data_IF_384186039173
#
_entry.id   IF_384186039173
#
_cell.length_a   1.000
_cell.length_b   1.000
_cell.length_c   1.000
_cell.angle_alpha   90.00
_cell.angle_beta   90.00
_cell.angle_gamma   90.00
#
_symmetry.space_group_name_H-M   'P 1'
#
loop_
_entity.id
_entity.type
_entity.pdbx_description
1 polymer ?
#
# COMPACT_ATOMS: atom_id res chain seq x y z
N UNK A 1 -20.12 -3.46 -28.71
CA UNK A 1 -19.41 -4.20 -27.84
C UNK A 1 -18.22 -4.45 -27.63
N UNK A 2 -17.12 -4.43 -29.06
CA UNK A 2 -15.71 -4.96 -27.81
C UNK A 2 -14.89 -3.49 -27.23
N UNK A 3 -16.12 -2.24 -27.57
CA UNK A 3 -15.60 -0.86 -26.80
C UNK A 3 -16.10 -0.89 -25.76
N UNK A 4 -17.60 -1.34 -25.72
CA UNK A 4 -18.37 -1.08 -24.64
C UNK A 4 -17.23 -2.53 -23.39
N UNK A 5 -17.20 -3.71 -23.56
CA UNK A 5 -16.29 -4.13 -22.62
C UNK A 5 -14.87 -3.74 -22.29
N UNK A 6 -14.55 -3.18 -23.25
CA UNK A 6 -13.31 -2.10 -22.75
C UNK A 6 -13.33 -0.92 -22.24
N UNK A 7 -14.87 -0.57 -22.11
CA UNK A 7 -14.76 0.82 -20.97
C UNK A 7 -15.47 -0.27 -19.85
N UNK A 8 -15.97 -1.10 -19.39
CA UNK A 8 -16.39 -1.50 -18.24
C UNK A 8 -15.27 -2.18 -17.89
N UNK A 9 -14.15 -3.05 -18.61
CA UNK A 9 -13.25 -3.49 -18.60
C UNK A 9 -12.33 -2.02 -17.39
N UNK A 10 -12.26 -0.89 -18.01
CA UNK A 10 -11.11 0.91 -17.67
C UNK A 10 -12.17 0.82 -16.24
N UNK A 11 -13.14 0.74 -16.38
CA UNK A 11 -14.59 0.84 -14.92
C UNK A 11 -13.85 0.27 -13.88
N UNK A 12 -13.84 -1.43 -14.62
CA UNK A 12 -13.52 -2.41 -13.29
C UNK A 12 -12.31 -2.42 -12.52
N UNK A 13 -11.23 -2.19 -13.26
CA UNK A 13 -10.07 -2.03 -13.41
C UNK A 13 -9.22 -0.37 -12.03
N UNK A 14 -10.48 0.32 -12.50
CA UNK A 14 -10.29 1.61 -11.61
C UNK A 14 -11.04 1.44 -10.48
N UNK A 15 -11.87 0.67 -9.90
CA UNK A 15 -13.00 0.69 -8.88
C UNK A 15 -12.01 -0.51 -7.84
N UNK A 16 -11.34 -1.88 -8.54
CA UNK A 16 -11.06 -2.64 -7.95
C UNK A 16 -9.57 -3.08 -7.79
N UNK A 17 -8.74 -2.24 -9.08
CA UNK A 17 -7.12 -2.55 -9.22
C UNK A 17 -6.69 -1.90 -7.89
N UNK A 18 -7.09 -1.28 -7.36
CA UNK A 18 -6.68 -0.31 -6.22
C UNK A 18 -6.32 -1.40 -5.42
N UNK A 19 -7.02 -2.32 -4.99
CA UNK A 19 -7.17 -3.47 -4.08
C UNK A 19 -6.15 -4.36 -4.76
N UNK A 20 -5.68 -4.85 -5.57
CA UNK A 20 -4.78 -6.17 -6.26
C UNK A 20 -3.77 -5.14 -6.57
N UNK A 21 -3.58 -3.88 -7.24
CA UNK A 21 -2.54 -3.33 -7.19
C UNK A 21 -0.81 -3.77 -6.68
N UNK A 22 -1.09 -4.19 -5.63
CA UNK A 22 0.11 -4.46 -4.81
C UNK A 22 0.28 -5.75 -4.87
N UNK A 23 -0.46 -6.65 -5.23
CA UNK A 23 -0.54 -8.19 -5.67
C UNK A 23 0.48 -8.70 -7.13
N UNK A 24 1.29 -9.47 -7.42
CA UNK A 24 2.08 -10.02 -8.42
C UNK A 24 0.92 -10.61 -9.12
N UNK A 25 1.04 -10.27 -10.40
CA UNK A 25 -0.24 -10.89 -11.79
C UNK A 25 0.10 -12.00 -12.46
N UNK A 26 2.12 -12.22 -11.97
CA UNK A 26 2.47 -12.92 -12.75
C UNK A 26 2.82 -14.26 -12.50
N UNK A 27 2.33 -14.46 -10.84
CA UNK A 27 2.40 -15.95 -10.10
C UNK A 27 0.83 -16.38 -10.84
N UNK A 28 -0.63 -15.34 -11.79
CA UNK A 28 -1.62 -16.50 -11.77
C UNK A 28 -2.54 -16.54 -10.72
N UNK A 29 -3.13 -17.76 -10.63
CA UNK A 29 -4.37 -17.97 -9.20
C UNK A 29 -4.21 -17.56 -8.28
N UNK A 30 -3.23 -19.28 -7.82
CA UNK A 30 -2.72 -18.79 -6.46
C UNK A 30 -2.10 -17.44 -5.96
N UNK A 31 -1.66 -16.46 -6.39
CA UNK A 31 -1.22 -14.96 -5.82
C UNK A 31 -2.61 -14.73 -5.41
N UNK A 32 -3.57 -15.04 -6.67
CA UNK A 32 -4.75 -13.83 -6.48
C UNK A 32 -5.45 -14.37 -4.74
N UNK A 33 -5.70 -15.20 -4.90
CA UNK A 33 -6.38 -16.68 -3.81
C UNK A 33 -5.94 -15.89 -2.38
N UNK A 34 -4.51 -14.83 -2.36
CA UNK A 34 -4.05 -14.54 -0.76
C UNK A 34 -5.37 -13.72 -0.14
N UNK A 35 -6.20 -13.02 -0.92
CA UNK A 35 -6.80 -12.19 0.20
C UNK A 35 -8.48 -13.43 0.71
N UNK A 36 -8.93 -13.62 -0.06
CA UNK A 36 -9.83 -15.03 0.23
C UNK A 36 -9.23 -15.56 1.52
N UNK A 37 -8.11 -16.17 1.01
CA UNK A 37 -7.34 -17.34 2.18
C UNK A 37 -7.37 -16.25 2.81
N UNK A 38 -6.72 -15.31 3.38
CA UNK A 38 -6.72 -14.58 4.30
C UNK A 38 -7.83 -14.48 5.15
N UNK A 39 -8.89 -14.22 4.88
CA UNK A 39 -10.49 -13.39 5.26
C UNK A 39 -10.82 -14.87 5.31
N UNK A 40 -11.03 -15.97 4.87
CA UNK A 40 -11.34 -17.19 5.31
C UNK A 40 -10.61 -17.25 6.94
N UNK A 41 -9.75 -17.89 6.32
CA UNK A 41 -8.48 -18.27 8.02
C UNK A 41 -9.00 -17.53 9.31
N UNK A 42 -9.70 -16.29 9.27
CA UNK A 42 -9.75 -15.27 10.22
C UNK A 42 -11.72 -15.83 11.05
N UNK A 43 -12.50 -15.79 9.09
CA UNK A 43 -13.59 -16.26 9.82
C UNK A 43 -13.64 -18.17 10.34
N UNK A 44 -12.61 -18.95 10.20
CA UNK A 44 -12.90 -20.06 10.36
C UNK A 44 -12.33 -19.78 12.21
N UNK A 45 -11.27 -18.82 12.67
CA UNK A 45 -10.89 -18.46 13.66
C UNK A 45 -12.46 -18.02 14.84
N UNK A 46 -12.86 -17.06 13.90
CA UNK A 46 -13.85 -16.69 14.87
C UNK A 46 -15.31 -17.88 15.25
N UNK A 47 -14.96 -18.85 14.31
CA UNK A 47 -16.18 -19.78 14.45
C UNK A 47 -15.50 -20.85 15.02
N UNK A 48 -14.37 -21.00 14.92
CA UNK A 48 -14.20 -21.91 16.00
C UNK A 48 -13.88 -21.35 17.73
N UNK A 49 -13.87 -19.97 17.83
CA UNK A 49 -13.81 -19.76 19.09
C UNK A 49 -15.51 -19.66 19.78
N UNK A 50 -16.47 -19.39 18.69
CA UNK A 50 -17.79 -19.81 19.28
C UNK A 50 -18.38 -21.03 19.55
N UNK A 51 -17.69 -22.26 18.56
CA UNK A 51 -18.17 -23.32 18.29
C UNK A 51 -17.48 -24.34 19.65
N UNK A 52 -16.54 -24.05 19.67
CA UNK A 52 -15.59 -24.89 20.36
C UNK A 52 -15.00 -24.22 21.61
N UNK A 53 -15.75 -23.72 22.49
CA UNK A 53 -15.88 -23.07 23.84
C UNK A 53 -15.53 -23.77 24.98
N UNK A 54 -15.85 -24.89 25.12
CA UNK A 54 -15.27 -26.04 25.65
C UNK A 54 -14.18 -26.91 25.26
N UNK A 55 -13.47 -26.42 24.58
CA UNK A 55 -12.14 -27.38 24.01
C UNK A 55 -11.17 -26.47 23.40
N UNK A 56 -10.31 -25.98 24.27
CA UNK A 56 -9.44 -24.71 24.21
C UNK A 56 -8.13 -25.68 23.08
N UNK A 57 -7.75 -27.19 23.32
CA UNK A 57 -7.18 -27.75 23.25
C UNK A 57 -6.96 -27.73 21.53
N UNK A 58 -8.67 -27.92 21.15
CA UNK A 58 -8.96 -28.13 19.75
C UNK A 58 -8.69 -26.88 19.02
N UNK A 59 -9.07 -25.38 19.50
CA UNK A 59 -8.64 -24.48 19.05
C UNK A 59 -7.45 -24.26 18.78
N UNK A 60 -6.54 -24.31 19.77
CA UNK A 60 -5.15 -24.32 19.50
C UNK A 60 -4.57 -25.31 18.34
N UNK A 61 -4.78 -26.15 18.82
CA UNK A 61 -4.24 -27.25 17.29
C UNK A 61 -4.59 -26.90 15.82
N UNK A 62 -6.06 -26.43 15.44
CA UNK A 62 -6.30 -26.06 14.73
C UNK A 62 -5.78 -24.51 14.42
N UNK A 63 -5.94 -23.84 14.88
CA UNK A 63 -4.84 -22.14 15.05
C UNK A 63 -3.47 -22.70 14.22
N UNK A 64 -2.57 -23.67 15.20
CA UNK A 64 -1.12 -23.50 14.86
C UNK A 64 -1.15 -24.12 13.41
N UNK A 65 -2.13 -25.00 13.20
CA UNK A 65 -2.19 -26.23 11.77
C UNK A 65 -2.52 -24.75 10.67
N UNK A 66 -3.40 -23.86 10.68
CA UNK A 66 -3.84 -23.05 9.97
C UNK A 66 -3.03 -21.80 10.02
N UNK A 67 -2.04 -21.74 11.23
CA UNK A 67 -0.78 -21.02 11.02
C UNK A 67 0.28 -20.94 10.67
N UNK A 68 0.43 -22.29 10.75
CA UNK A 68 1.25 -22.97 9.49
C UNK A 68 1.29 -23.21 8.43
N UNK A 69 0.03 -23.51 7.72
CA UNK A 69 -0.01 -23.88 6.34
C UNK A 69 -0.11 -21.92 5.33
N UNK A 70 -0.38 -20.93 6.41
CA UNK A 70 -0.51 -19.84 5.91
C UNK A 70 0.99 -19.36 5.81
N UNK A 71 1.84 -19.57 6.65
CA UNK A 71 3.20 -18.91 7.09
C UNK A 71 3.81 -20.05 5.21
N UNK A 72 3.71 -21.39 5.31
CA UNK A 72 4.32 -21.58 4.20
C UNK A 72 4.05 -21.21 2.88
N UNK A 73 2.29 -21.28 3.03
CA UNK A 73 2.19 -20.78 1.86
C UNK A 73 2.46 -18.57 1.27
N UNK A 74 2.86 -17.87 2.51
CA UNK A 74 3.52 -17.21 2.28
C UNK A 74 4.74 -17.21 1.61
N UNK A 75 5.77 -17.83 2.41
CA UNK A 75 6.91 -18.60 2.07
C UNK A 75 7.38 -19.13 0.72
N UNK A 76 5.93 -19.70 0.15
CA UNK A 76 6.32 -20.10 -1.33
C UNK A 76 5.80 -18.86 -2.14
N UNK A 77 5.17 -18.66 -2.05
CA UNK A 77 4.38 -17.75 -3.31
C UNK A 77 4.65 -16.31 -3.37
N UNK A 78 5.01 -15.86 -1.88
CA UNK A 78 5.73 -14.45 -1.93
C UNK A 78 4.33 -13.55 -2.85
N UNK A 79 2.89 -13.14 -2.46
CA UNK A 79 2.40 -12.89 -3.42
C UNK A 79 2.49 -11.12 -3.95
N UNK A 80 3.43 -10.61 -2.99
CA UNK A 80 3.55 -9.27 -3.09
C UNK A 80 4.61 -8.57 -4.20
N UNK A 81 4.26 -7.79 -4.84
CA UNK A 81 5.63 -6.73 -5.77
C UNK A 81 6.50 -6.71 -4.98
N UNK A 82 6.46 -6.05 -3.68
CA UNK A 82 7.66 -5.61 -3.06
C UNK A 82 7.73 -6.80 -2.27
N UNK A 83 9.08 -6.74 -1.75
CA UNK A 83 9.64 -7.52 -1.26
C UNK A 83 9.68 -7.28 0.36
N UNK A 84 9.70 -6.12 0.50
CA UNK A 84 9.50 -5.56 2.00
C UNK A 84 7.93 -6.89 2.83
N UNK A 85 6.83 -6.13 1.98
CA UNK A 85 5.70 -6.35 2.08
C UNK A 85 5.49 -7.96 1.98
N UNK A 86 6.09 -8.56 1.48
CA UNK A 86 6.03 -9.93 1.77
C UNK A 86 6.73 -10.54 2.87
N UNK A 87 8.12 -9.89 2.83
CA UNK A 87 8.55 -10.09 4.36
C UNK A 87 8.03 -9.43 5.40
N UNK A 88 7.47 -8.67 5.63
CA UNK A 88 6.50 -8.07 6.79
C UNK A 88 5.36 -8.97 6.71
N UNK A 89 5.30 -9.44 5.89
CA UNK A 89 3.76 -10.32 5.88
C UNK A 89 3.99 -11.70 6.82
N UNK A 90 5.54 -12.59 6.10
CA UNK A 90 6.00 -13.86 6.48
C UNK A 90 6.34 -13.19 8.19
N UNK A 91 7.03 -12.40 8.57
CA UNK A 91 7.13 -11.65 9.83
C UNK A 91 6.36 -12.18 10.63
N UNK A 92 4.67 -11.50 10.48
CA UNK A 92 3.40 -11.17 11.16
C UNK A 92 3.05 -13.12 11.54
N UNK A 93 3.23 -13.77 10.47
CA UNK A 93 2.77 -15.40 10.67
C UNK A 93 3.29 -16.06 11.71
N UNK A 94 4.74 -15.66 11.50
CA UNK A 94 5.82 -16.30 12.30
C UNK A 94 5.41 -15.86 13.48
N UNK A 95 5.26 -14.67 13.71
CA UNK A 95 5.09 -14.31 15.10
C UNK A 95 3.85 -14.97 15.12
N UNK A 96 2.77 -14.99 14.97
CA UNK A 96 1.23 -15.57 15.44
C UNK A 96 1.76 -17.00 15.64
N UNK A 97 2.61 -17.51 14.87
CA UNK A 97 2.61 -18.84 14.83
C UNK A 97 3.56 -19.09 16.20
N UNK A 98 4.23 -18.61 16.78
CA UNK A 98 5.08 -18.61 18.07
C UNK A 98 4.43 -18.13 18.84
N UNK A 99 3.40 -16.96 19.17
CA UNK A 99 2.60 -16.66 20.02
C UNK A 99 1.27 -18.27 20.35
N UNK A 100 0.80 -18.57 19.19
CA UNK A 100 0.29 -19.86 19.38
C UNK A 100 0.51 -20.84 19.72
N UNK A 101 2.35 -21.26 19.72
CA UNK A 101 2.84 -22.55 20.78
C UNK A 101 2.61 -22.04 21.82
N UNK A 102 2.72 -20.57 22.17
CA UNK A 102 2.48 -20.11 24.22
C UNK A 102 1.43 -19.89 24.63
N UNK A 103 0.36 -20.27 23.93
CA UNK A 103 -1.01 -20.66 24.20
C UNK A 103 -0.78 -21.94 24.72
N UNK A 104 -0.35 -22.81 23.92
CA UNK A 104 -0.52 -24.73 24.60
C UNK A 104 -0.50 -24.55 26.64
N UNK A 105 0.64 -23.72 26.39
CA UNK A 105 0.98 -24.06 27.99
C UNK A 105 -0.54 -23.47 28.79
N UNK A 106 -0.98 -22.32 28.61
CA UNK A 106 -2.51 -21.96 29.22
C UNK A 106 -3.58 -22.66 29.38
N UNK A 107 -3.61 -23.66 27.91
CA UNK A 107 -4.54 -25.22 27.77
C UNK A 107 -4.15 -26.59 28.83
N UNK A 108 -2.32 -26.67 28.95
CA UNK A 108 -2.21 -27.83 29.82
C UNK A 108 -2.37 -27.23 30.89
N UNK A 109 -2.64 -28.35 32.09
CA UNK A 109 -3.40 -27.84 33.49
C UNK A 109 -1.87 -27.52 34.31
N UNK A 110 -1.40 -26.52 34.11
CA UNK A 110 -0.02 -26.45 34.97
C UNK A 110 -0.31 -25.76 36.22
N UNK A 111 -0.44 -26.28 37.38
CA UNK A 111 -0.37 -26.10 38.51
C UNK A 111 0.81 -25.11 39.14
N UNK A 112 1.67 -24.38 37.93
CA UNK A 112 2.75 -23.70 38.33
C UNK A 112 2.30 -22.37 37.84
N UNK A 113 1.73 -21.56 38.54
CA UNK A 113 1.12 -20.36 38.36
C UNK A 113 2.34 -19.17 38.17
N UNK A 114 3.29 -19.47 38.42
CA UNK A 114 4.57 -18.32 38.31
C UNK A 114 4.74 -19.02 36.27
N UNK A 115 5.02 -19.88 35.76
CA UNK A 115 5.44 -19.85 34.72
C UNK A 115 4.08 -19.47 33.68
N UNK A 116 3.11 -19.80 34.13
CA UNK A 116 2.01 -19.27 33.44
C UNK A 116 1.54 -17.66 33.35
N UNK A 117 2.00 -16.80 34.42
CA UNK A 117 2.00 -15.08 34.58
C UNK A 117 3.06 -15.28 33.66
N UNK A 118 4.59 -15.45 33.93
CA UNK A 118 5.59 -15.48 33.36
C UNK A 118 5.62 -15.65 31.41
N UNK A 119 5.11 -16.36 30.86
CA UNK A 119 4.29 -16.58 29.75
C UNK A 119 2.98 -15.59 29.30
N UNK A 120 2.07 -15.42 30.01
CA UNK A 120 1.34 -13.96 29.85
C UNK A 120 2.42 -12.87 29.57
N UNK A 121 3.62 -12.48 30.13
CA UNK A 121 3.68 -11.05 29.90
C UNK A 121 4.84 -11.29 28.77
N UNK A 122 5.48 -12.34 28.48
CA UNK A 122 6.03 -12.30 27.13
C UNK A 122 5.44 -12.81 26.00
N UNK A 123 3.89 -13.76 26.19
CA UNK A 123 3.04 -12.81 24.49
C UNK A 123 2.98 -11.82 24.70
N UNK A 124 2.65 -11.30 25.67
CA UNK A 124 1.79 -9.47 25.34
C UNK A 124 3.26 -8.45 24.35
N UNK A 125 4.12 -8.83 25.58
CA UNK A 125 5.33 -8.03 25.13
C UNK A 125 6.09 -8.67 23.95
N UNK A 126 5.56 -10.29 23.27
CA UNK A 126 6.18 -10.37 21.76
C UNK A 126 4.74 -9.45 20.81
N UNK A 127 3.56 -9.61 21.63
CA UNK A 127 2.86 -8.63 20.48
C UNK A 127 3.13 -7.33 20.40
N UNK A 128 3.36 -6.52 21.57
CA UNK A 128 3.59 -5.42 21.48
C UNK A 128 5.13 -5.11 20.39
N UNK A 129 6.04 -5.78 20.58
CA UNK A 129 7.13 -5.87 19.71
C UNK A 129 6.61 -6.27 18.24
N UNK A 130 6.02 -6.81 18.00
CA UNK A 130 5.44 -7.28 16.68
C UNK A 130 4.43 -6.17 16.11
N UNK A 131 3.35 -5.36 16.76
CA UNK A 131 3.46 -4.34 16.84
C UNK A 131 3.76 -3.13 16.19
N UNK A 132 5.02 -2.60 17.12
CA UNK A 132 5.76 -1.53 17.20
C UNK A 132 6.20 -1.91 15.72
N UNK A 133 7.02 -2.68 15.41
CA UNK A 133 8.01 -3.27 14.43
C UNK A 133 7.52 -3.07 12.82
N UNK A 134 6.36 -3.12 12.85
CA UNK A 134 5.18 -3.38 11.55
C UNK A 134 5.00 -1.76 11.62
N UNK A 135 4.71 -1.19 12.82
CA UNK A 135 4.79 0.42 12.82
C UNK A 135 5.29 1.14 12.23
N UNK A 136 7.05 0.59 12.60
CA UNK A 136 8.08 1.62 12.58
C UNK A 136 8.83 1.56 11.02
N UNK A 137 8.30 0.20 11.09
CA UNK A 137 8.40 -0.08 8.88
C UNK A 137 7.63 0.60 7.99
N UNK A 138 6.55 0.39 8.58
CA UNK A 138 5.48 1.52 7.68
C UNK A 138 6.04 3.26 7.78
N UNK A 139 6.64 3.29 9.49
CA UNK A 139 6.49 5.16 8.93
C UNK A 139 7.82 5.49 7.85
N UNK A 140 8.58 4.63 7.91
CA UNK A 140 10.34 4.46 7.32
C UNK A 140 9.52 4.52 5.91
N UNK A 141 8.95 3.61 5.59
CA UNK A 141 8.53 3.25 3.93
C UNK A 141 7.68 4.77 3.24
N UNK A 142 6.60 5.44 4.24
CA UNK A 142 6.31 6.78 4.19
C UNK A 142 6.97 7.57 3.85
N UNK A 143 8.00 8.08 4.58
CA UNK A 143 8.22 8.99 4.65
C UNK A 143 9.45 8.55 3.60
N UNK A 144 10.42 7.53 3.47
CA UNK A 144 10.80 7.40 2.14
C UNK A 144 10.16 7.87 1.09
N UNK A 145 9.28 7.35 0.76
CA UNK A 145 7.88 7.68 -0.55
C UNK A 145 8.12 8.78 -0.64
N UNK A 146 7.59 9.54 0.62
CA UNK A 146 6.95 10.97 0.19
C UNK A 146 8.29 12.21 -0.25
N UNK A 147 9.58 11.88 0.38
CA UNK A 147 10.83 12.17 0.16
C UNK A 147 11.46 11.68 -1.19
N UNK A 148 10.82 10.68 -1.98
CA UNK A 148 11.08 10.60 -3.53
C UNK A 148 10.32 11.02 -4.29
N UNK A 149 9.45 11.50 -3.81
CA UNK A 149 8.01 12.57 -4.36
C UNK A 149 8.48 13.91 -4.74
N UNK A 150 9.17 14.05 -3.62
CA UNK A 150 9.12 15.82 -3.46
C UNK A 150 10.54 16.06 -3.85
N UNK A 151 11.85 15.26 -4.15
CA UNK A 151 12.83 15.10 -5.14
C UNK A 151 12.37 14.97 -6.63
N UNK A 152 11.44 14.18 -7.00
CA UNK A 152 11.02 14.15 -8.83
C UNK A 152 10.67 15.41 -8.93
N UNK A 153 9.84 15.75 -8.05
CA UNK A 153 9.47 17.53 -8.21
C UNK A 153 10.39 18.48 -8.89
N UNK A 154 11.06 18.16 -7.50
CA UNK A 154 12.49 19.63 -7.35
C UNK A 154 13.32 19.22 -9.16
N UNK A 155 13.46 18.22 -9.72
CA UNK A 155 13.95 17.75 -10.98
C UNK A 155 13.30 18.73 -11.92
N UNK A 156 12.27 18.61 -11.67
CA UNK A 156 11.49 18.92 -13.44
C UNK A 156 11.64 20.80 -13.40
N UNK A 157 12.13 21.25 -12.64
CA UNK A 157 11.63 22.82 -12.44
C UNK A 157 12.80 23.42 -13.43
N UNK A 158 14.32 22.99 -13.40
CA UNK A 158 15.29 23.32 -14.50
C UNK A 158 14.74 23.53 -15.79
N UNK A 159 14.21 22.24 -16.33
CA UNK A 159 13.44 22.47 -17.72
C UNK A 159 12.41 22.97 -18.27
N UNK A 160 11.96 23.14 -17.39
CA UNK A 160 10.65 24.14 -17.39
C UNK A 160 11.14 25.86 -17.53
N UNK A 161 12.22 26.36 -17.04
CA UNK A 161 13.29 27.48 -16.81
C UNK A 161 13.84 27.47 -18.61
N UNK A 162 14.49 26.40 -19.10
CA UNK A 162 15.45 26.56 -20.13
C UNK A 162 14.09 26.66 -21.52
N UNK A 163 13.29 26.17 -21.44
CA UNK A 163 11.80 25.87 -22.28
C UNK A 163 11.47 27.10 -22.54
N UNK A 164 11.57 28.13 -21.49
CA UNK A 164 11.04 29.40 -21.59
C UNK A 164 12.09 30.46 -21.83
N UNK A 165 13.04 30.02 -21.69
CA UNK A 165 14.19 31.40 -22.31
C UNK A 165 14.28 30.78 -23.58
N UNK A 166 14.19 29.23 -24.54
CA UNK A 166 14.38 29.29 -25.46
C UNK A 166 13.38 29.64 -26.34
N UNK A 167 12.07 29.76 -25.73
CA UNK A 167 10.31 30.67 -26.58
C UNK A 167 10.60 32.19 -26.52
N UNK A 168 11.05 32.74 -25.12
CA UNK A 168 11.35 34.12 -25.53
C UNK A 168 12.57 34.65 -26.34
N UNK A 169 13.86 33.86 -26.74
CA UNK A 169 14.80 33.94 -27.95
C UNK A 169 14.00 33.67 -28.68
N UNK A 170 13.26 32.63 -29.16
CA UNK A 170 12.99 32.45 -30.59
C UNK A 170 11.58 33.47 -30.71
N UNK A 171 11.00 34.25 -29.69
CA UNK A 171 10.11 35.88 -30.13
C UNK A 171 10.96 36.58 -30.20
N UNK A 172 11.94 36.81 -29.53
CA UNK A 172 13.10 38.41 -29.91
C UNK A 172 13.62 37.87 -31.52
N UNK A 173 13.92 36.90 -31.75
CA UNK A 173 14.83 37.05 -33.08
C UNK A 173 13.58 36.78 -34.67
N UNK A 174 12.45 36.27 -34.10
CA UNK A 174 11.32 37.00 -35.15
C UNK A 174 10.82 38.35 -35.18
N UNK A 175 11.04 38.85 -33.83
CA UNK A 175 10.51 40.49 -34.08
C UNK A 175 11.85 40.97 -35.12
N UNK A 176 13.14 40.54 -34.37
CA UNK A 176 14.22 41.09 -35.58
C UNK A 176 14.24 41.38 -36.56
N UNK A 177 14.25 39.94 -37.36
CA UNK A 177 14.07 38.91 -38.53
C UNK A 177 13.19 39.77 -39.29
N UNK A 178 11.79 40.17 -38.78
CA UNK A 178 10.53 40.09 -39.64
C UNK A 178 10.40 42.14 -39.70
N UNK A 179 11.40 43.21 -38.74
CA UNK A 179 11.17 44.40 -38.66
C UNK A 179 10.17 45.04 -39.14
N UNK A 180 8.38 44.22 -38.40
CA UNK A 180 6.96 44.76 -38.17
C UNK A 180 7.28 45.12 -36.56
N UNK A 181 6.51 46.34 -36.14
CA UNK A 181 6.25 46.70 -35.45
C UNK A 181 4.73 46.52 -35.38
N UNK A 182 5.07 45.52 -34.49
CA UNK A 182 3.04 44.63 -33.80
C UNK A 182 2.53 45.71 -33.95
N UNK A 183 1.45 45.96 -34.36
CA UNK A 183 0.57 46.58 -34.16
C UNK A 183 -0.31 46.64 -32.96
N UNK A 184 -0.46 47.21 -31.79
CA UNK A 184 -1.51 47.23 -30.30
C UNK A 184 -2.36 46.16 -30.15
N UNK A 185 -2.76 45.66 -30.87
CA UNK A 185 -3.77 44.56 -31.03
C UNK A 185 -3.94 43.22 -30.92
N UNK A 186 -2.18 42.79 -30.93
CA UNK A 186 -2.39 41.50 -30.30
C UNK A 186 -1.70 41.52 -28.78
N UNK A 187 -1.70 42.82 -27.91
CA UNK A 187 -1.38 42.65 -26.74
C UNK A 187 -2.55 42.59 -25.54
N UNK A 188 -3.81 43.33 -26.10
CA UNK A 188 -5.04 43.25 -24.94
C UNK A 188 -5.81 41.26 -25.24
N UNK A 189 -5.54 40.83 -26.30
CA UNK A 189 -5.70 39.04 -26.05
C UNK A 189 -5.20 38.60 -25.41
N UNK A 190 -3.18 38.88 -24.97
CA UNK A 190 -3.01 38.25 -23.75
C UNK A 190 -2.93 38.76 -22.77
N UNK A 191 -3.59 40.01 -22.24
CA UNK A 191 -4.49 40.49 -21.45
C UNK A 191 -5.75 39.62 -20.63
N UNK A 192 -6.42 39.34 -21.66
CA UNK A 192 -7.87 38.64 -21.72
C UNK A 192 -7.44 37.59 -21.06
N UNK A 193 -6.39 36.56 -21.59
CA UNK A 193 -6.46 35.41 -21.17
C UNK A 193 -5.84 34.98 -19.81
N UNK A 194 -4.91 35.84 -19.56
CA UNK A 194 -4.08 36.18 -18.29
C UNK A 194 -5.35 36.05 -17.02
N UNK A 195 -6.74 37.18 -17.29
CA UNK A 195 -7.72 37.39 -15.82
C UNK A 195 -8.98 36.22 -16.60
N UNK A 196 -8.86 35.23 -17.43
CA UNK A 196 -9.64 33.51 -17.44
C UNK A 196 -8.82 32.99 -16.45
N UNK A 197 -7.33 33.03 -16.67
CA UNK A 197 -6.59 32.04 -15.68
C UNK A 197 -6.83 31.94 -14.20
N UNK A 198 -7.00 33.22 -13.65
CA UNK A 198 -6.80 33.90 -12.10
C UNK A 198 -8.37 33.49 -11.50
N UNK A 199 -9.33 33.75 -12.38
CA UNK A 199 -10.58 33.57 -11.90
C UNK A 199 -10.60 31.81 -11.51
N UNK A 200 -10.30 31.19 -12.76
CA UNK A 200 -10.31 29.63 -12.25
C UNK A 200 -9.79 29.27 -11.21
N UNK A 201 -8.40 29.32 -10.74
CA UNK A 201 -7.79 29.70 -9.25
C UNK A 201 -8.45 29.67 -7.84
N UNK A 202 -9.09 30.87 -8.16
CA UNK A 202 -10.24 31.43 -7.21
C UNK A 202 -11.23 30.44 -6.93
N UNK A 203 -12.12 29.81 -8.26
CA UNK A 203 -13.31 28.93 -8.06
C UNK A 203 -12.72 27.53 -7.49
N UNK A 204 -11.60 27.53 -7.42
CA UNK A 204 -11.57 25.86 -6.51
C UNK A 204 -10.95 25.92 -5.44
N UNK A 205 -10.88 27.24 -4.18
CA UNK A 205 -10.57 27.38 -3.20
C UNK A 205 -12.22 27.63 -2.88
#
# INVERSE_FOLDING_TARGET
KRKEIEQENKVYLKKFGTMYENLKHDKGWVAFQFYPAFLARRLVFVLLLILLEGRPEIQCNVFITTSFLMAMYLIFTRPFKHVIDNVLMITNECSLLHISFLQIIFTTDTKIKSVVDITGWVMISLCVVNVLTNFAICIVYNIRLKVKQIKSLRRVDPVREDIRIVEETKKSEISTKVGLKIPNFLTDDLATNKRMNTNYEESKR
#
